data_IF_367780971637
#
_entry.id   IF_367780971637
#
_cell.length_a   1.000
_cell.length_b   1.000
_cell.length_c   1.000
_cell.angle_alpha   90.00
_cell.angle_beta   90.00
_cell.angle_gamma   90.00
#
_symmetry.space_group_name_H-M   'P 1'
#
loop_
_entity.id
_entity.type
_entity.pdbx_description
1 polymer ?
#
# COMPACT_ATOMS: atom_id res chain seq x y z
N UNK A 1 26.67 49.12 5.39
CA UNK A 1 25.30 48.81 3.92
C UNK A 1 25.89 46.92 3.70
N UNK A 2 26.83 46.10 4.67
CA UNK A 2 27.26 44.52 4.33
C UNK A 2 26.55 44.17 5.61
N UNK A 3 25.67 43.71 5.53
CA UNK A 3 24.96 42.52 6.72
C UNK A 3 23.79 41.43 5.94
N UNK A 4 23.38 42.07 5.11
CA UNK A 4 22.19 41.47 4.75
C UNK A 4 22.92 40.26 3.40
N UNK A 5 23.99 40.07 3.52
CA UNK A 5 24.45 38.94 2.47
C UNK A 5 24.79 37.95 3.39
N UNK A 6 25.16 37.77 4.50
CA UNK A 6 25.57 37.12 5.05
C UNK A 6 24.29 36.45 5.66
N UNK A 7 22.89 36.92 6.19
CA UNK A 7 22.29 36.64 6.61
C UNK A 7 21.38 36.06 5.37
N UNK A 8 21.40 36.00 4.79
CA UNK A 8 21.12 35.03 3.61
C UNK A 8 21.56 33.62 2.95
N UNK A 9 22.70 33.85 3.01
CA UNK A 9 23.59 32.36 3.13
C UNK A 9 23.42 31.48 4.18
N UNK A 10 23.28 32.24 5.64
CA UNK A 10 22.55 31.66 7.14
C UNK A 10 21.30 30.90 6.45
N UNK A 11 20.18 31.36 6.19
CA UNK A 11 18.65 31.22 5.84
C UNK A 11 19.28 30.01 4.70
N UNK A 12 19.62 30.02 3.92
CA UNK A 12 20.21 29.30 2.80
C UNK A 12 20.61 27.68 3.24
N UNK A 13 21.91 27.70 4.28
CA UNK A 13 22.50 26.60 4.55
C UNK A 13 21.19 26.22 5.81
N UNK A 14 20.42 26.69 6.26
CA UNK A 14 19.72 26.37 7.18
C UNK A 14 18.45 25.56 6.18
N UNK A 15 18.03 26.02 5.11
CA UNK A 15 16.82 25.72 4.39
C UNK A 15 17.41 23.98 4.06
N UNK A 16 18.90 24.21 3.17
CA UNK A 16 19.39 23.33 2.11
C UNK A 16 19.61 22.06 3.44
N UNK A 17 20.19 22.40 5.09
CA UNK A 17 19.79 21.04 6.15
C UNK A 17 18.49 20.62 6.49
N UNK A 18 17.40 21.39 6.44
CA UNK A 18 16.45 21.09 6.84
C UNK A 18 15.65 20.08 5.71
N UNK A 19 15.94 20.46 4.05
CA UNK A 19 15.63 19.60 3.00
C UNK A 19 16.31 17.88 3.41
N UNK A 20 18.04 18.29 3.43
CA UNK A 20 18.53 17.15 3.47
C UNK A 20 18.21 15.87 4.84
N UNK A 21 17.91 16.56 6.07
CA UNK A 21 17.01 15.85 7.07
C UNK A 21 16.27 15.38 6.61
N UNK A 22 15.00 15.77 6.30
CA UNK A 22 13.81 15.79 5.76
C UNK A 22 14.13 14.47 4.64
N UNK A 23 14.60 14.24 3.47
CA UNK A 23 14.98 13.71 2.33
C UNK A 23 15.77 12.02 2.91
N UNK A 24 16.46 12.34 4.00
CA UNK A 24 17.28 10.81 4.73
C UNK A 24 15.98 10.44 5.42
N UNK A 25 15.13 10.89 6.60
CA UNK A 25 13.89 10.48 6.75
C UNK A 25 12.92 9.99 5.93
N UNK A 26 13.00 10.58 4.93
CA UNK A 26 11.74 9.76 4.31
C UNK A 26 12.27 8.61 3.03
N UNK A 27 14.01 8.71 2.99
CA UNK A 27 14.44 7.20 2.33
C UNK A 27 14.82 6.50 3.41
N UNK A 28 14.61 6.56 5.04
CA UNK A 28 14.55 5.69 5.99
C UNK A 28 13.12 4.76 5.68
N UNK A 29 12.00 5.76 5.84
CA UNK A 29 11.42 5.45 5.85
C UNK A 29 10.56 4.30 4.20
N UNK A 30 11.19 4.78 3.47
CA UNK A 30 10.89 4.02 1.92
C UNK A 30 11.85 2.76 2.12
N UNK A 31 13.34 2.74 3.24
CA UNK A 31 13.88 1.63 2.97
C UNK A 31 13.05 0.48 3.97
N UNK A 32 12.61 1.48 5.24
CA UNK A 32 11.79 0.33 6.13
C UNK A 32 10.12 -0.28 5.75
N UNK A 33 9.63 0.36 4.41
CA UNK A 33 8.61 0.14 4.19
C UNK A 33 8.75 -0.92 2.90
N UNK A 34 9.80 -1.39 2.24
CA UNK A 34 10.11 -2.55 1.35
C UNK A 34 9.96 -2.00 -0.07
N UNK A 35 9.55 -0.54 0.06
CA UNK A 35 9.56 0.45 -1.53
C UNK A 35 10.37 0.40 -1.66
N UNK A 36 11.07 0.18 -2.98
CA UNK A 36 11.97 0.70 -3.26
C UNK A 36 11.85 1.62 -4.93
N UNK A 37 12.35 3.02 -4.86
CA UNK A 37 12.32 3.58 -6.25
C UNK A 37 12.89 2.62 -7.19
N UNK A 38 12.49 2.15 -8.36
CA UNK A 38 13.64 1.80 -9.03
C UNK A 38 13.98 2.96 -10.35
N UNK A 39 12.88 3.93 -10.36
CA UNK A 39 12.85 4.84 -11.52
C UNK A 39 12.51 5.95 -10.81
N UNK A 40 13.13 7.10 -11.43
CA UNK A 40 12.50 8.53 -10.98
C UNK A 40 12.56 9.45 -12.37
N UNK A 41 11.76 9.71 -13.12
CA UNK A 41 11.51 10.30 -14.33
C UNK A 41 10.71 11.24 -14.55
N UNK A 42 11.47 12.46 -15.18
CA UNK A 42 10.13 13.27 -15.24
C UNK A 42 10.00 13.53 -16.71
N UNK A 43 8.33 13.59 -17.26
CA UNK A 43 7.77 13.48 -18.40
C UNK A 43 6.72 14.60 -18.05
N UNK A 44 7.31 15.71 -19.42
CA UNK A 44 6.10 16.58 -19.80
C UNK A 44 5.77 17.38 -18.19
N UNK A 45 6.69 17.40 -17.41
CA UNK A 45 6.57 18.00 -16.43
C UNK A 45 5.86 17.43 -15.62
N UNK A 46 6.24 15.58 -15.26
CA UNK A 46 5.17 15.47 -14.35
C UNK A 46 6.52 14.22 -14.04
N UNK A 47 6.86 14.42 -12.34
CA UNK A 47 7.88 13.74 -11.88
C UNK A 47 6.58 12.20 -11.89
N UNK A 48 7.29 11.17 -12.07
CA UNK A 48 7.14 9.90 -12.39
C UNK A 48 7.63 8.81 -11.45
N UNK A 49 7.04 8.69 -10.56
CA UNK A 49 8.22 7.38 -9.79
C UNK A 49 7.40 5.68 -9.73
N UNK A 50 8.66 5.04 -10.18
CA UNK A 50 8.49 3.39 -10.47
C UNK A 50 8.84 3.13 -9.17
N UNK A 51 7.36 2.48 -7.74
CA UNK A 51 8.09 1.72 -6.94
C UNK A 51 8.25 -0.06 -6.97
N UNK A 52 8.88 -0.39 -6.74
CA UNK A 52 8.78 -1.74 -6.28
C UNK A 52 8.52 -2.04 -4.76
N UNK A 53 7.37 -2.43 -4.57
CA UNK A 53 7.08 -3.08 -3.11
C UNK A 53 7.54 -4.33 -3.00
N UNK A 54 8.21 -4.79 -2.21
CA UNK A 54 8.76 -5.87 -1.79
C UNK A 54 7.82 -6.64 -0.43
N UNK A 55 7.04 -6.07 -0.21
CA UNK A 55 5.67 -5.86 0.56
C UNK A 55 4.64 -7.34 0.12
N UNK A 56 5.35 -8.44 0.17
CA UNK A 56 3.76 -9.62 -0.34
C UNK A 56 2.39 -8.99 -0.25
N UNK A 57 1.81 -8.60 -0.88
CA UNK A 57 0.85 -7.74 -1.01
C UNK A 57 -0.69 -9.22 0.25
N UNK A 58 -1.71 -8.25 -0.09
CA UNK A 58 -2.48 -8.90 1.54
C UNK A 58 -3.05 -10.15 0.81
N UNK A 59 -2.89 -10.60 0.04
CA UNK A 59 -3.35 -11.85 -0.87
C UNK A 59 -2.51 -12.62 0.00
N UNK A 60 -0.90 -12.56 -0.37
CA UNK A 60 0.57 -13.73 -0.03
C UNK A 60 -0.05 -14.17 1.56
N UNK A 61 -0.97 -13.64 2.49
CA UNK A 61 -0.97 -14.04 4.11
C UNK A 61 -2.08 -15.32 3.32
N UNK A 62 -2.67 -15.22 2.81
CA UNK A 62 -3.80 -16.32 2.35
C UNK A 62 -3.80 -16.80 1.48
N UNK A 63 -3.78 -18.31 2.24
CA UNK A 63 -4.17 -19.57 1.53
C UNK A 63 -4.69 -20.03 0.03
N UNK A 64 -4.03 -21.00 -1.06
CA UNK A 64 -4.88 -20.34 -1.88
C UNK A 64 -6.64 -20.96 -2.19
N UNK A 65 -6.71 -21.73 -1.54
CA UNK A 65 -8.60 -21.18 -1.66
C UNK A 65 -9.13 -20.01 -0.50
N UNK A 66 -7.98 -19.36 0.06
CA UNK A 66 -8.71 -18.12 0.80
C UNK A 66 -8.63 -17.09 -0.63
N UNK A 67 -7.33 -17.19 -1.35
CA UNK A 67 -7.33 -16.26 -2.10
C UNK A 67 -8.44 -16.41 -3.05
N UNK A 68 -8.72 -17.65 -3.75
CA UNK A 68 -9.72 -17.91 -4.62
C UNK A 68 -11.03 -17.18 -4.18
N UNK A 69 -11.83 -17.44 -3.08
CA UNK A 69 -13.06 -16.64 -2.19
C UNK A 69 -12.64 -14.95 -2.27
N UNK A 70 -11.16 -14.93 -1.75
CA UNK A 70 -11.45 -13.30 -1.46
C UNK A 70 -11.14 -12.46 -2.70
N UNK A 71 -10.88 -13.29 -3.87
CA UNK A 71 -10.83 -12.53 -5.18
C UNK A 71 -12.36 -12.45 -6.09
N UNK A 72 -13.27 -13.38 -5.46
CA UNK A 72 -14.41 -13.49 -5.91
C UNK A 72 -15.06 -12.26 -4.83
N UNK A 73 -15.02 -11.94 -3.62
CA UNK A 73 -15.38 -10.99 -2.39
C UNK A 73 -14.62 -9.69 -3.35
N UNK A 74 -13.90 -9.27 -3.65
CA UNK A 74 -13.50 -8.40 -4.18
C UNK A 74 -14.22 -7.81 -5.82
N UNK A 75 -14.43 -9.16 -6.34
CA UNK A 75 -15.93 -8.48 -7.40
C UNK A 75 -17.60 -8.63 -7.00
N UNK A 76 -17.75 -8.52 -6.04
CA UNK A 76 -18.73 -8.34 -5.34
C UNK A 76 -19.68 -9.62 -5.08
N UNK A 77 -19.12 -10.45 -5.21
CA UNK A 77 -19.54 -11.98 -5.70
C UNK A 77 -20.29 -12.51 -3.91
N UNK A 78 -21.85 -12.71 -3.79
CA UNK A 78 -22.27 -12.75 -2.47
C UNK A 78 -21.91 -14.54 -2.27
N UNK A 79 -21.67 -14.51 -0.60
CA UNK A 79 -21.41 -16.30 -0.56
C UNK A 79 -22.10 -17.31 -1.07
N UNK A 80 -23.25 -16.80 -1.25
CA UNK A 80 -24.33 -18.00 -2.10
C UNK A 80 -23.82 -18.45 -3.68
N UNK A 81 -22.76 -17.16 -3.95
CA UNK A 81 -22.60 -17.76 -5.23
C UNK A 81 -21.35 -17.86 -5.59
N UNK A 82 -20.47 -17.61 -4.73
CA UNK A 82 -18.92 -17.94 -3.97
C UNK A 82 -19.15 -19.82 -3.54
N UNK A 83 -20.04 -20.01 -2.80
CA UNK A 83 -20.62 -21.46 -2.71
C UNK A 83 -21.07 -22.38 -3.79
N UNK A 84 -21.75 -21.92 -4.89
CA UNK A 84 -21.80 -22.51 -5.88
C UNK A 84 -20.68 -22.75 -6.68
N UNK A 85 -19.87 -21.81 -6.90
CA UNK A 85 -18.96 -21.90 -8.35
C UNK A 85 -17.89 -22.70 -7.19
N UNK A 86 -17.55 -22.72 -6.38
CA UNK A 86 -16.53 -23.53 -5.27
C UNK A 86 -16.96 -25.05 -5.10
N UNK A 87 -18.16 -25.08 -5.46
CA UNK A 87 -19.05 -26.19 -4.78
C UNK A 87 -18.85 -26.97 -3.10
N UNK A 88 -19.02 -25.59 -2.27
CA UNK A 88 -19.09 -25.53 -0.64
C UNK A 88 -20.19 -25.19 -0.37
N UNK A 89 -20.44 -25.25 1.05
CA UNK A 89 -21.75 -24.51 1.80
C UNK A 89 -21.22 -22.83 1.94
N UNK A 90 -22.18 -22.41 1.69
CA UNK A 90 -22.46 -21.02 2.19
C UNK A 90 -21.92 -21.04 3.37
N UNK A 91 -22.07 -21.54 4.66
CA UNK A 91 -21.30 -21.73 5.57
C UNK A 91 -20.08 -21.75 5.90
N UNK A 92 -19.49 -22.50 4.85
CA UNK A 92 -18.01 -23.09 4.59
C UNK A 92 -17.16 -21.91 4.37
N UNK A 93 -17.63 -20.84 3.48
CA UNK A 93 -17.50 -19.76 2.98
C UNK A 93 -17.26 -19.21 3.74
N UNK A 94 -18.66 -18.69 4.74
CA UNK A 94 -18.64 -17.73 5.75
C UNK A 94 -17.07 -17.78 7.13
N UNK A 95 -16.92 -19.15 7.23
CA UNK A 95 -15.99 -20.03 7.78
C UNK A 95 -14.57 -19.49 7.64
N UNK A 96 -14.16 -19.07 5.96
CA UNK A 96 -13.24 -19.02 5.05
C UNK A 96 -13.41 -17.40 5.23
N UNK A 97 -14.03 -16.82 5.43
CA UNK A 97 -14.40 -15.44 5.26
C UNK A 97 -13.82 -15.39 6.82
N UNK A 98 -14.17 -15.58 8.00
CA UNK A 98 -13.68 -15.27 9.34
C UNK A 98 -12.15 -16.11 9.36
N UNK A 99 -12.17 -16.58 8.92
CA UNK A 99 -10.00 -16.82 8.65
C UNK A 99 -9.75 -16.06 7.89
N UNK A 100 -9.76 -14.92 6.95
CA UNK A 100 -9.78 -14.04 6.22
C UNK A 100 -9.45 -12.64 6.93
N UNK A 101 -10.50 -12.51 7.57
CA UNK A 101 -10.23 -11.75 8.35
C UNK A 101 -9.52 -11.26 9.42
N UNK A 102 -9.60 -12.46 10.27
CA UNK A 102 -8.48 -12.54 11.19
C UNK A 102 -7.00 -12.20 10.05
N UNK A 103 -6.77 -12.98 9.57
CA UNK A 103 -5.16 -12.38 8.17
C UNK A 103 -4.95 -11.69 7.91
N UNK A 104 -6.19 -10.74 7.11
CA UNK A 104 -6.38 -8.96 7.05
C UNK A 104 -6.18 -7.98 7.83
N UNK A 105 -6.38 -8.59 9.41
CA UNK A 105 -6.52 -7.45 10.23
C UNK A 105 -7.82 -6.63 9.93
N UNK A 106 -8.94 -7.57 9.44
CA UNK A 106 -10.20 -6.26 9.22
C UNK A 106 -11.52 -6.62 9.87
N UNK A 107 -12.10 -6.15 10.19
CA UNK A 107 -13.62 -6.30 10.99
C UNK A 107 -14.79 -6.46 9.86
N UNK A 108 -14.18 -5.94 8.78
CA UNK A 108 -15.76 -6.15 8.12
C UNK A 108 -15.38 -6.64 6.19
N UNK A 109 -16.40 -6.97 5.73
CA UNK A 109 -16.53 -7.57 3.73
C UNK A 109 -16.11 -6.07 3.33
N UNK A 110 -16.42 -5.10 3.65
CA UNK A 110 -16.09 -3.62 2.80
C UNK A 110 -14.58 -3.66 3.38
N UNK A 111 -14.09 -3.45 4.41
CA UNK A 111 -12.76 -3.52 4.82
C UNK A 111 -11.76 -4.60 4.49
N UNK A 112 -12.13 -5.51 4.14
CA UNK A 112 -11.62 -6.96 3.63
C UNK A 112 -11.43 -5.97 1.83
N UNK A 113 -12.75 -5.90 1.22
CA UNK A 113 -12.43 -5.52 0.02
C UNK A 113 -11.37 -4.36 -0.35
N UNK A 114 -11.33 -2.32 0.68
CA UNK A 114 -10.89 -2.08 0.30
C UNK A 114 -9.12 -2.51 0.72
N UNK A 115 -8.73 -3.53 1.86
CA UNK A 115 -7.75 -3.58 1.86
C UNK A 115 -7.09 -4.49 0.43
N UNK A 116 -7.85 -5.01 -0.08
CA UNK A 116 -7.30 -5.68 -1.75
C UNK A 116 -7.59 -5.27 -2.68
N UNK A 117 -8.00 -4.16 -2.63
CA UNK A 117 -7.95 -3.08 -3.72
C UNK A 117 -6.50 -2.70 -3.80
N UNK A 118 -5.90 -2.57 -4.92
CA UNK A 118 -5.04 -1.85 -5.77
C UNK A 118 -5.13 -0.50 -5.30
N UNK A 119 -3.91 0.16 -4.16
CA UNK A 119 -4.34 1.72 -3.24
C UNK A 119 -4.61 2.66 -4.56
N UNK A 120 -5.60 2.81 -4.54
CA UNK A 120 -5.77 4.67 -5.36
C UNK A 120 -4.81 5.54 -4.49
N UNK A 121 -4.53 6.19 -5.22
CA UNK A 121 -3.40 7.40 -4.38
C UNK A 121 -4.70 8.27 -3.24
#
# INVERSE_FOLDING_TARGET
>A
MTDGAATGLLAREQIDAEVEALALKLIGRLAESGERVLLDLEVDDIRCLVIRSDRAGPMALLSPREQEIARMVACGHPNKTIASVLEISAWTVASHLRRIFVKLEVSSRAAMVNRLAPGEP
#
